data_IF_873796766871
#
_entry.id   IF_873796766871
#
_cell.length_a   1.000
_cell.length_b   1.000
_cell.length_c   1.000
_cell.angle_alpha   90.00
_cell.angle_beta   90.00
_cell.angle_gamma   90.00
#
_symmetry.space_group_name_H-M   'P 1'
#
loop_
_entity.id
_entity.type
_entity.pdbx_description
1 polymer ?
#
# COMPACT_ATOMS: atom_id res chain seq x y z
N UNK A 1 19.13 4.67 -4.59
CA UNK A 1 17.57 4.89 -3.46
C UNK A 1 18.01 3.58 -2.71
N UNK A 2 18.09 4.20 -1.69
CA UNK A 2 18.09 3.25 -0.48
C UNK A 2 16.47 2.41 0.03
N UNK A 3 17.28 1.09 -0.16
CA UNK A 3 15.82 0.32 0.26
C UNK A 3 15.65 0.47 1.55
N UNK A 4 14.43 0.70 2.57
CA UNK A 4 14.79 0.86 3.67
C UNK A 4 13.51 -0.54 3.60
N UNK A 5 14.20 -1.92 3.56
CA UNK A 5 13.31 -3.00 4.36
C UNK A 5 13.74 -3.53 5.19
N UNK A 6 13.67 -4.30 5.94
CA UNK A 6 14.03 -4.99 7.02
C UNK A 6 13.67 -6.39 6.88
N UNK A 7 14.70 -7.59 6.93
CA UNK A 7 14.44 -8.78 7.01
C UNK A 7 13.83 -9.54 8.13
N UNK A 8 13.21 -9.77 8.22
CA UNK A 8 12.08 -10.34 9.21
C UNK A 8 11.56 -11.76 8.82
N UNK A 9 12.24 -13.05 9.10
CA UNK A 9 11.77 -14.64 8.76
C UNK A 9 12.13 -14.92 7.71
N UNK A 10 13.04 -14.31 7.00
CA UNK A 10 12.92 -14.40 5.10
C UNK A 10 12.48 -13.38 4.59
N UNK A 11 11.54 -12.26 5.00
CA UNK A 11 10.72 -11.39 3.94
C UNK A 11 11.33 -9.58 4.25
N UNK A 12 11.48 -9.42 2.60
CA UNK A 12 11.86 -8.26 3.12
C UNK A 12 10.24 -7.40 3.63
N UNK A 13 10.54 -6.91 5.03
CA UNK A 13 9.74 -6.28 5.12
C UNK A 13 9.79 -4.39 5.16
N UNK A 14 9.20 -3.29 4.78
CA UNK A 14 9.08 -1.99 4.76
C UNK A 14 9.24 -1.58 6.19
N UNK A 15 10.96 -0.85 5.84
CA UNK A 15 10.40 -0.10 7.45
C UNK A 15 9.07 0.99 7.83
N UNK A 16 8.60 1.78 6.74
CA UNK A 16 7.87 2.73 7.07
C UNK A 16 6.44 2.27 6.22
N UNK A 17 4.90 2.58 7.15
CA UNK A 17 3.91 1.33 6.52
C UNK A 17 3.16 3.59 6.29
N UNK A 18 2.47 3.11 4.88
CA UNK A 18 1.46 4.43 4.66
C UNK A 18 0.25 3.56 5.19
N UNK A 19 -0.20 4.49 6.58
CA UNK A 19 -1.60 3.88 7.34
C UNK A 19 -2.82 4.87 6.13
N UNK A 20 -3.76 4.38 5.55
CA UNK A 20 -5.22 4.47 4.72
C UNK A 20 -6.69 4.90 5.75
N UNK A 21 -6.18 4.95 6.91
CA UNK A 21 -7.63 5.14 7.82
C UNK A 21 -8.09 6.95 7.22
N UNK A 22 -9.15 6.92 7.88
CA UNK A 22 -9.91 8.17 7.55
C UNK A 22 -9.54 8.99 6.39
N UNK A 23 -9.02 8.07 5.22
CA UNK A 23 -9.38 9.22 4.09
C UNK A 23 -10.18 9.17 3.24
N UNK A 24 -11.17 8.47 3.49
CA UNK A 24 -12.68 8.66 2.60
C UNK A 24 -12.42 8.41 0.65
N UNK A 25 -12.81 9.45 0.30
CA UNK A 25 -12.70 9.73 -1.23
C UNK A 25 -11.46 9.50 -1.63
N UNK A 26 -10.54 10.31 -0.76
CA UNK A 26 -9.58 10.75 -1.30
C UNK A 26 -8.24 9.37 -1.14
N UNK A 27 -9.04 8.25 -0.33
CA UNK A 27 -7.72 7.21 -0.38
C UNK A 27 -7.00 6.84 -1.41
N UNK A 28 -7.69 6.82 -2.89
CA UNK A 28 -6.93 6.42 -3.99
C UNK A 28 -6.23 7.48 -4.59
N UNK A 29 -6.21 8.58 -4.35
CA UNK A 29 -5.25 9.57 -4.55
C UNK A 29 -4.32 9.32 -3.59
N UNK A 30 -4.21 9.94 -2.18
CA UNK A 30 -3.50 9.56 -1.18
C UNK A 30 -2.48 8.39 -1.60
N UNK A 31 -2.67 7.23 -1.65
CA UNK A 31 -2.14 5.98 -2.12
C UNK A 31 -1.20 6.37 -2.96
N UNK A 32 -2.43 6.92 -4.44
CA UNK A 32 -0.84 7.02 -5.35
C UNK A 32 -0.21 7.79 -5.37
N UNK A 33 -0.12 9.16 -4.62
CA UNK A 33 0.50 9.70 -4.13
C UNK A 33 1.84 9.33 -2.99
N UNK A 34 1.66 8.50 -1.94
CA UNK A 34 2.35 7.92 -1.43
C UNK A 34 3.54 6.88 -2.27
N UNK A 35 2.89 6.00 -3.05
CA UNK A 35 3.43 5.08 -3.45
C UNK A 35 4.39 5.52 -4.58
N UNK A 36 4.51 6.92 -5.36
CA UNK A 36 5.18 7.89 -6.04
C UNK A 36 6.27 8.52 -5.01
N UNK A 37 5.91 8.83 -3.87
CA UNK A 37 6.82 9.41 -2.79
C UNK A 37 8.12 8.49 -2.69
N UNK A 38 7.60 6.57 -2.90
CA UNK A 38 8.61 6.11 -2.44
C UNK A 38 8.04 4.90 -1.44
N UNK A 39 6.83 5.43 -0.68
CA UNK A 39 6.32 4.24 0.27
C UNK A 39 6.00 2.61 -0.58
N UNK A 40 6.27 1.56 0.41
CA UNK A 40 6.34 0.52 -0.03
C UNK A 40 5.51 -0.72 0.32
N UNK A 41 4.85 -0.34 1.41
CA UNK A 41 4.41 -1.14 2.61
C UNK A 41 3.50 0.33 2.54
N UNK A 42 1.98 -0.76 2.25
CA UNK A 42 0.46 -0.15 2.58
C UNK A 42 -0.03 -0.78 3.78
N UNK A 43 -0.91 0.03 4.69
CA UNK A 43 -1.36 -0.70 5.69
C UNK A 43 -2.90 -0.15 5.85
N UNK A 44 -3.95 -0.80 5.31
CA UNK A 44 -4.69 -0.88 5.40
C UNK A 44 -5.63 -1.97 6.45
N UNK A 45 -6.99 -1.34 6.45
CA UNK A 45 -8.12 -2.73 7.43
C UNK A 45 -9.31 -2.96 7.23
N UNK A 46 -9.68 -3.58 7.04
CA UNK A 46 -11.23 -4.17 6.92
C UNK A 46 -12.45 -3.91 7.64
N UNK A 47 -12.22 -2.52 7.70
CA UNK A 47 -13.49 -1.97 8.64
C UNK A 47 -14.49 -1.14 7.54
N UNK A 48 -14.99 -1.12 6.87
CA UNK A 48 -15.60 -0.42 6.20
C UNK A 48 -16.39 1.23 6.50
N UNK A 49 -16.19 1.43 7.76
CA UNK A 49 -16.43 2.41 8.72
C UNK A 49 -15.79 3.42 8.23
N UNK A 50 -14.44 3.10 8.13
CA UNK A 50 -13.00 4.24 8.04
C UNK A 50 -12.42 3.79 7.23
N UNK A 51 -12.02 2.80 6.30
CA UNK A 51 -11.58 2.16 5.63
C UNK A 51 -11.93 1.95 3.84
N UNK A 52 -11.17 2.44 2.95
CA UNK A 52 -11.97 2.11 1.25
C UNK A 52 -10.50 0.84 0.87
N UNK A 53 -10.76 -0.32 0.92
CA UNK A 53 -9.76 -0.83 0.53
C UNK A 53 -9.99 -1.02 -0.96
N UNK A 54 -10.97 -0.69 -1.43
CA UNK A 54 -11.46 -0.94 -3.18
C UNK A 54 -10.29 0.39 -3.47
N UNK A 55 -10.72 1.36 -2.98
CA UNK A 55 -9.77 2.56 -3.48
C UNK A 55 -8.45 2.32 -3.23
N UNK A 56 -7.81 1.56 -2.53
CA UNK A 56 -6.49 1.01 -1.92
C UNK A 56 -5.91 -0.04 -3.24
N UNK A 57 -6.76 -0.37 -3.52
CA UNK A 57 -6.35 -1.82 -4.68
C UNK A 57 -6.68 -0.90 -5.93
N UNK A 58 -7.87 -0.19 -6.32
CA UNK A 58 -7.16 0.65 -7.58
C UNK A 58 -6.02 1.52 -7.96
N UNK A 59 -5.93 2.21 -6.58
CA UNK A 59 -4.63 3.20 -6.75
C UNK A 59 -2.98 2.30 -6.83
N UNK A 60 -3.04 0.79 -6.35
CA UNK A 60 -2.00 0.00 -6.77
C UNK A 60 -1.88 -0.79 -8.04
N UNK A 61 -3.26 -1.12 -8.44
CA UNK A 61 -3.27 -1.02 -9.78
C UNK A 61 -2.85 -0.16 -10.70
N UNK A 62 -3.40 1.11 -10.58
CA UNK A 62 -2.65 2.18 -11.59
C UNK A 62 -1.38 2.35 -11.23
N UNK A 63 -0.81 2.06 -10.51
CA UNK A 63 0.78 2.20 -9.78
C UNK A 63 1.39 1.27 -10.51
N UNK A 64 0.89 -0.03 -10.68
CA UNK A 64 1.49 -1.04 -11.23
C UNK A 64 1.51 -0.88 -12.97
N UNK A 65 0.37 -0.40 -13.40
CA UNK A 65 -0.43 -0.15 -14.80
C UNK A 65 0.98 1.22 -15.59
N UNK A 66 0.78 1.76 -14.79
CA UNK A 66 2.47 3.08 -14.68
C UNK A 66 3.23 3.18 -14.62
N UNK A 67 3.78 1.83 -14.28
CA UNK A 67 5.08 1.59 -14.26
C UNK A 67 6.03 2.07 -13.14
N UNK A 68 5.66 2.29 -12.27
CA UNK A 68 5.75 3.04 -11.05
C UNK A 68 6.28 2.16 -9.89
N UNK A 69 5.66 0.98 -9.66
CA UNK A 69 6.55 -0.04 -8.75
C UNK A 69 5.99 -1.63 -9.43
N UNK A 70 6.75 -2.11 -9.20
CA UNK A 70 6.39 -3.72 -9.73
C UNK A 70 5.59 -4.65 -8.51
N UNK A 71 4.84 -5.73 -8.81
CA UNK A 71 4.41 -6.19 -7.58
C UNK A 71 5.07 -6.44 -6.48
N UNK A 72 6.20 -6.94 -6.67
CA UNK A 72 7.30 -7.52 -5.75
C UNK A 72 7.49 -6.69 -4.88
N UNK A 73 7.41 -5.29 -5.56
CA UNK A 73 8.22 -4.19 -4.98
C UNK A 73 7.18 -3.71 -3.55
N UNK A 74 5.80 -4.39 -3.45
CA UNK A 74 4.37 -4.26 -2.62
C UNK A 74 4.31 -5.35 -1.97
N UNK A 75 4.58 -4.76 -0.16
CA UNK A 75 4.15 -5.72 0.69
C UNK A 75 2.52 -5.62 1.52
N UNK A 76 1.66 -5.83 0.75
CA UNK A 76 0.39 -5.71 1.51
C UNK A 76 0.05 -6.15 3.12
N UNK A 77 0.63 -5.59 3.86
CA UNK A 77 0.14 -5.76 5.43
C UNK A 77 -0.91 -5.68 5.18
N UNK A 78 -1.83 -6.87 5.06
CA UNK A 78 -3.50 -7.17 5.31
C UNK A 78 -3.86 -7.79 6.49
N UNK A 79 -4.69 -7.18 7.12
CA UNK A 79 -5.70 -7.84 8.27
C UNK A 79 -6.98 -8.36 7.40
N UNK A 80 -6.67 -9.43 6.92
CA UNK A 80 -7.34 -10.25 5.76
C UNK A 80 -8.24 -9.39 4.78
N UNK A 81 -7.33 -8.90 3.26
CA UNK A 81 -8.47 -9.40 2.25
C UNK A 81 -8.46 -10.66 1.85
N UNK A 82 -9.92 -10.82 1.25
CA UNK A 82 -9.95 -12.19 0.59
C UNK A 82 -9.87 -11.75 -0.81
N UNK A 83 -9.81 -12.78 -1.87
CA UNK A 83 -8.75 -12.85 -3.22
C UNK A 83 -10.14 -12.30 -3.97
#
# INVERSE_FOLDING_TARGET
>A
MTKHTQPIDGAEVPAFFYGTAWKEEQTQHLTELAIACGFRGIDTANQRRHYDEAAVGRAISAAISKGVVARDDLSPTLHKVPP
#
